data_IF_908223454893
#
_entry.id   IF_908223454893
#
_cell.length_a   1.000
_cell.length_b   1.000
_cell.length_c   1.000
_cell.angle_alpha   90.00
_cell.angle_beta   90.00
_cell.angle_gamma   90.00
#
_symmetry.space_group_name_H-M   'P 1'
#
loop_
_entity.id
_entity.type
_entity.pdbx_description
1 polymer ?
#
# COMPACT_ATOMS: atom_id res chain seq x y z
N UNK A 1 10.04 10.26 -34.93
CA UNK A 1 10.07 9.39 -33.69
C UNK A 1 10.26 10.25 -32.54
N UNK A 2 9.44 9.70 -31.56
CA UNK A 2 9.67 10.42 -30.49
C UNK A 2 10.24 9.91 -29.49
N UNK A 3 11.08 10.47 -28.81
CA UNK A 3 11.57 9.70 -27.47
C UNK A 3 10.79 9.36 -26.72
N UNK A 4 10.86 8.27 -26.46
CA UNK A 4 9.77 7.35 -24.99
C UNK A 4 10.26 7.89 -23.95
N UNK A 5 9.31 8.69 -23.20
CA UNK A 5 9.42 9.52 -22.17
C UNK A 5 9.72 8.51 -21.23
N UNK A 6 10.93 8.80 -20.44
CA UNK A 6 11.06 7.40 -19.21
C UNK A 6 10.32 6.81 -18.29
N UNK A 7 9.82 5.20 -18.96
CA UNK A 7 9.12 4.62 -17.51
C UNK A 7 9.36 4.74 -16.63
N UNK A 8 8.04 5.41 -15.97
CA UNK A 8 8.23 5.55 -14.44
C UNK A 8 7.48 4.41 -13.55
N UNK A 9 8.75 3.29 -13.08
CA UNK A 9 8.92 2.53 -12.50
C UNK A 9 7.43 2.45 -11.76
N UNK A 10 7.14 2.94 -10.87
CA UNK A 10 6.30 3.64 -9.58
C UNK A 10 4.86 3.40 -10.41
N UNK A 11 4.90 4.44 -11.09
CA UNK A 11 3.56 4.51 -11.93
C UNK A 11 3.21 3.64 -12.75
N UNK A 12 3.97 2.80 -13.52
CA UNK A 12 3.73 1.60 -14.12
C UNK A 12 3.45 0.64 -13.06
N UNK A 13 3.99 0.36 -11.91
CA UNK A 13 3.41 -0.57 -11.20
C UNK A 13 2.60 -0.53 -10.32
N UNK A 14 2.08 1.08 -9.98
CA UNK A 14 0.90 1.03 -9.71
C UNK A 14 -0.37 0.87 -10.32
N UNK A 15 -0.67 1.69 -11.76
CA UNK A 15 -1.30 1.09 -12.72
C UNK A 15 -0.96 -0.46 -12.78
N UNK A 16 -0.65 -1.22 -13.08
CA UNK A 16 -0.65 -2.51 -13.04
C UNK A 16 -1.24 -2.58 -11.76
N UNK A 17 -1.65 -2.77 -10.43
CA UNK A 17 -1.78 -3.18 -9.51
C UNK A 17 -3.74 -2.29 -9.55
N UNK A 18 -3.54 -1.53 -9.91
CA UNK A 18 -5.31 -0.89 -10.22
C UNK A 18 -5.40 -1.10 -11.49
N UNK A 19 -4.89 -1.96 -12.40
CA UNK A 19 -5.45 -3.05 -13.57
C UNK A 19 -5.91 -4.31 -12.97
N UNK A 20 -5.13 -5.41 -12.57
CA UNK A 20 -5.31 -6.54 -11.82
C UNK A 20 -5.99 -6.51 -10.81
N UNK A 21 -6.64 -5.37 -9.81
CA UNK A 21 -7.52 -5.57 -8.52
C UNK A 21 -8.91 -5.42 -9.41
N UNK A 22 -9.14 -5.15 -10.64
CA UNK A 22 -10.72 -5.04 -10.87
C UNK A 22 -10.58 -6.62 -12.59
N UNK A 23 -9.50 -6.76 -12.60
CA UNK A 23 -9.20 -8.16 -13.44
C UNK A 23 -9.14 -9.30 -13.12
N UNK A 24 -10.40 -9.82 -12.72
CA UNK A 24 -10.33 -11.50 -12.35
C UNK A 24 -9.92 -12.39 -13.37
N UNK A 25 -9.39 -12.25 -14.77
CA UNK A 25 -9.30 -12.88 -15.73
C UNK A 25 -7.84 -13.24 -14.93
N UNK A 26 -6.76 -12.97 -14.22
CA UNK A 26 -5.39 -13.24 -13.44
C UNK A 26 -5.90 -14.01 -12.44
N UNK A 27 -4.64 -14.98 -12.60
CA UNK A 27 -4.18 -15.46 -11.74
C UNK A 27 -2.67 -14.82 -10.61
N UNK A 28 -2.99 -15.41 -9.28
CA UNK A 28 -1.81 -14.82 -8.79
C UNK A 28 -0.89 -15.87 -9.35
N UNK A 29 -0.33 -16.47 -10.08
CA UNK A 29 0.56 -17.22 -10.90
C UNK A 29 1.34 -16.02 -11.91
N UNK A 30 -0.07 -15.75 -12.73
CA UNK A 30 0.41 -14.83 -13.72
C UNK A 30 0.72 -13.36 -13.77
N UNK A 31 0.01 -13.01 -11.95
CA UNK A 31 0.53 -12.11 -11.50
C UNK A 31 2.35 -11.83 -11.16
N UNK A 32 2.24 -12.98 -10.39
CA UNK A 32 3.67 -13.28 -10.44
C UNK A 32 4.74 -13.76 -11.71
N UNK A 33 4.26 -13.52 -12.69
CA UNK A 33 5.09 -14.31 -13.84
C UNK A 33 5.12 -12.65 -14.53
N UNK A 34 3.99 -11.81 -14.26
CA UNK A 34 4.29 -10.38 -15.11
C UNK A 34 5.06 -9.64 -14.26
N UNK A 35 5.16 -9.74 -12.26
CA UNK A 35 6.03 -8.72 -11.73
C UNK A 35 7.88 -9.22 -12.00
N UNK A 36 7.85 -10.57 -12.39
CA UNK A 36 9.08 -11.13 -12.86
C UNK A 36 9.81 -10.64 -14.16
N UNK A 37 8.91 -10.84 -15.16
CA UNK A 37 8.49 -10.01 -16.73
C UNK A 37 9.31 -8.60 -16.20
N UNK A 38 8.59 -7.91 -15.67
CA UNK A 38 8.79 -6.18 -15.23
C UNK A 38 9.85 -5.97 -14.76
N UNK A 39 10.43 -6.77 -13.50
CA UNK A 39 11.94 -7.07 -12.90
C UNK A 39 12.77 -6.94 -14.55
N UNK A 40 12.52 -7.98 -14.94
CA UNK A 40 13.65 -7.75 -16.60
C UNK A 40 13.98 -6.99 -17.12
N UNK A 41 12.53 -6.58 -17.75
CA UNK A 41 12.25 -5.33 -18.42
C UNK A 41 13.19 -4.11 -17.91
N UNK A 42 13.14 -3.74 -16.45
CA UNK A 42 13.77 -2.66 -15.52
C UNK A 42 15.05 -2.63 -16.11
N UNK A 43 15.63 -4.35 -15.49
CA UNK A 43 17.00 -4.52 -16.05
C UNK A 43 17.76 -4.09 -17.56
N UNK A 44 16.91 -4.03 -18.41
CA UNK A 44 16.49 -3.08 -19.76
C UNK A 44 16.56 -2.03 -19.91
N UNK A 45 16.65 -1.43 -18.93
CA UNK A 45 16.17 0.19 -19.04
C UNK A 45 15.05 0.99 -19.52
N UNK A 46 13.72 -0.49 -19.15
CA UNK A 46 12.93 -0.30 -20.15
C UNK A 46 12.36 0.10 -21.68
N UNK A 47 13.61 -0.84 -22.64
CA UNK A 47 13.47 -0.85 -23.65
C UNK A 47 12.89 -1.97 -24.21
N UNK A 48 12.22 -1.73 -25.31
CA UNK A 48 11.14 -3.03 -25.69
C UNK A 48 11.58 -3.35 -27.15
N UNK A 49 11.93 -4.13 -27.72
CA UNK A 49 11.85 -5.59 -27.00
C UNK A 49 12.89 -5.71 -26.29
N UNK A 50 12.63 -6.80 -25.35
CA UNK A 50 13.67 -7.05 -24.14
C UNK A 50 13.73 -9.08 -24.41
N UNK A 51 15.10 -9.45 -24.25
CA UNK A 51 14.98 -11.11 -24.71
C UNK A 51 14.77 -11.75 -22.90
N UNK A 52 14.07 -12.66 -23.26
CA UNK A 52 13.77 -13.17 -21.58
C UNK A 52 14.35 -14.66 -22.20
N UNK A 53 14.95 -15.49 -20.81
CA UNK A 53 15.41 -16.27 -20.61
C UNK A 53 14.33 -17.09 -19.75
N UNK A 54 14.05 -18.19 -20.45
CA UNK A 54 12.52 -18.59 -19.67
C UNK A 54 12.86 -19.06 -18.20
N UNK A 55 14.24 -19.93 -18.09
CA UNK A 55 14.53 -20.42 -16.50
C UNK A 55 14.49 -19.27 -15.77
N UNK A 56 15.17 -18.24 -16.26
CA UNK A 56 15.29 -17.26 -15.15
C UNK A 56 14.16 -16.70 -14.60
N UNK A 57 13.39 -16.32 -15.84
CA UNK A 57 11.40 -15.82 -15.54
C UNK A 57 10.87 -16.83 -14.62
N UNK A 58 10.72 -17.94 -14.86
CA UNK A 58 10.17 -19.30 -14.00
C UNK A 58 10.77 -19.13 -12.48
N UNK A 59 12.15 -18.94 -12.25
CA UNK A 59 13.17 -18.80 -11.70
C UNK A 59 12.46 -18.01 -10.30
N UNK A 60 12.11 -16.58 -11.14
CA UNK A 60 11.52 -14.90 -10.54
C UNK A 60 10.28 -15.16 -9.92
N UNK A 61 9.87 -15.97 -10.71
CA UNK A 61 8.10 -16.40 -10.55
C UNK A 61 7.45 -17.40 -9.64
N UNK A 62 8.29 -18.23 -9.21
CA UNK A 62 8.67 -19.06 -8.78
C UNK A 62 7.54 -20.50 -9.03
N UNK A 63 7.50 -20.37 -10.44
CA UNK A 63 6.88 -21.18 -11.37
C UNK A 63 7.86 -22.25 -11.79
N UNK A 64 7.38 -23.58 -11.20
CA UNK A 64 8.27 -24.90 -11.43
C UNK A 64 8.08 -25.70 -12.63
N UNK A 65 6.64 -25.52 -13.26
CA UNK A 65 6.32 -26.36 -14.33
C UNK A 65 6.07 -25.68 -15.69
N UNK A 66 7.14 -26.01 -16.54
CA UNK A 66 6.76 -25.29 -18.05
C UNK A 66 5.73 -25.22 -18.65
N UNK A 67 4.91 -26.24 -18.17
CA UNK A 67 3.22 -25.96 -18.83
C UNK A 67 2.64 -24.77 -18.34
N UNK A 68 2.66 -24.25 -17.07
CA UNK A 68 2.15 -23.37 -16.15
C UNK A 68 2.63 -22.15 -16.27
N UNK A 69 4.02 -22.16 -16.98
CA UNK A 69 4.54 -21.24 -17.56
C UNK A 69 3.90 -20.31 -19.17
N UNK A 70 3.84 -21.49 -19.82
CA UNK A 70 3.16 -21.33 -20.78
C UNK A 70 1.93 -20.53 -21.18
N UNK A 71 0.80 -21.26 -20.00
CA UNK A 71 -0.57 -20.81 -19.79
C UNK A 71 -0.17 -19.88 -19.13
N UNK A 72 0.42 -19.56 -18.10
CA UNK A 72 0.54 -17.96 -17.77
C UNK A 72 0.94 -16.78 -18.54
N UNK A 73 2.03 -17.01 -19.08
CA UNK A 73 2.26 -16.45 -20.59
C UNK A 73 1.20 -15.94 -21.59
N UNK A 74 0.59 -17.09 -21.91
CA UNK A 74 -0.45 -16.88 -22.90
C UNK A 74 -1.66 -15.73 -22.27
N UNK A 75 -2.05 -16.12 -20.77
CA UNK A 75 -2.93 -15.63 -20.34
C UNK A 75 -2.58 -14.31 -20.54
N UNK A 76 -1.34 -13.59 -20.46
CA UNK A 76 -0.73 -12.30 -20.25
C UNK A 76 -0.80 -11.37 -21.12
N UNK A 77 -0.81 -12.24 -22.52
CA UNK A 77 -0.83 -11.84 -23.84
C UNK A 77 -2.22 -11.84 -24.14
N UNK A 78 -3.22 -13.09 -23.92
CA UNK A 78 -4.42 -12.70 -23.97
C UNK A 78 -5.18 -11.38 -23.43
N UNK A 79 -4.40 -10.97 -21.95
CA UNK A 79 -5.37 -9.75 -21.33
C UNK A 79 -4.69 -8.83 -21.98
N UNK A 80 -3.71 -8.24 -22.45
CA UNK A 80 -3.12 -7.21 -23.30
C UNK A 80 -2.12 -6.92 -21.90
N UNK A 81 -1.32 -7.39 -21.94
CA UNK A 81 -0.46 -6.90 -20.67
C UNK A 81 1.04 -7.34 -21.01
N UNK A 82 0.95 -8.24 -22.10
CA UNK A 82 2.58 -8.57 -22.62
C UNK A 82 2.30 -8.79 -23.78
N UNK A 83 3.53 -8.50 -24.97
CA UNK A 83 4.03 -9.38 -26.17
C UNK A 83 4.47 -10.24 -26.47
N UNK A 84 4.57 -11.27 -26.13
CA UNK A 84 5.52 -12.60 -26.87
C UNK A 84 5.76 -12.60 -28.47
N UNK A 85 7.00 -12.42 -28.26
CA UNK A 85 7.65 -12.84 -29.84
C UNK A 85 8.67 -13.87 -29.83
N UNK A 86 7.70 -15.04 -30.30
CA UNK A 86 8.60 -16.33 -30.55
C UNK A 86 10.19 -15.94 -31.11
N UNK A 87 11.03 -17.12 -31.08
CA UNK A 87 12.44 -16.07 -31.47
C UNK A 87 12.19 -17.30 -33.45
N UNK A 88 12.22 -15.81 -34.36
CA UNK A 88 12.23 -16.05 -35.74
C UNK A 88 13.13 -16.63 -35.75
N UNK A 89 14.59 -17.15 -35.82
CA UNK A 89 15.18 -18.02 -35.94
C UNK A 89 15.98 -19.03 -34.91
N UNK A 90 16.38 -20.13 -35.85
CA UNK A 90 17.05 -21.10 -34.28
C UNK A 90 18.22 -20.34 -33.70
N UNK A 91 18.42 -21.02 -32.70
CA UNK A 91 19.19 -20.13 -31.63
C UNK A 91 19.30 -18.34 -31.55
N UNK A 92 17.91 -18.06 -31.46
CA UNK A 92 17.03 -16.63 -30.77
C UNK A 92 16.14 -16.83 -29.33
N UNK A 93 16.83 -15.86 -28.84
CA UNK A 93 15.85 -16.13 -27.50
C UNK A 93 14.71 -15.46 -27.42
N UNK A 94 13.92 -15.96 -27.22
CA UNK A 94 12.25 -15.39 -27.18
C UNK A 94 12.38 -13.86 -26.56
N UNK A 95 11.74 -13.01 -27.36
CA UNK A 95 11.60 -11.56 -26.53
C UNK A 95 9.92 -11.27 -26.79
N UNK A 96 10.15 -10.51 -25.47
CA UNK A 96 8.98 -10.22 -24.84
C UNK A 96 8.86 -7.93 -24.90
N UNK A 97 7.65 -7.84 -25.04
CA UNK A 97 7.35 -6.53 -25.15
C UNK A 97 6.13 -5.86 -24.11
N UNK A 98 6.61 -5.38 -23.08
CA UNK A 98 5.58 -4.99 -21.65
C UNK A 98 4.56 -3.80 -22.43
N UNK A 99 3.60 -3.88 -22.25
CA UNK A 99 2.97 -2.78 -22.89
C UNK A 99 3.17 -1.78 -21.88
N UNK A 100 3.88 -0.82 -22.11
CA UNK A 100 3.52 0.60 -21.01
C UNK A 100 1.78 0.77 -20.53
N UNK A 101 1.87 0.88 -19.48
CA UNK A 101 0.68 1.07 -18.73
C UNK A 101 0.06 2.23 -18.32
N UNK A 102 0.91 3.59 -18.60
CA UNK A 102 1.05 4.79 -18.51
C UNK A 102 1.24 5.38 -19.43
N UNK A 103 -0.03 5.56 -20.34
CA UNK A 103 0.27 6.62 -20.97
C UNK A 103 -0.73 7.74 -20.37
N UNK A 104 0.05 9.10 -20.50
CA UNK A 104 -0.15 10.35 -19.91
C UNK A 104 0.36 10.80 -18.64
N UNK A 105 0.74 12.23 -18.98
CA UNK A 105 1.60 12.65 -17.95
C UNK A 105 1.62 12.68 -16.43
N UNK A 106 2.65 12.89 -16.17
CA UNK A 106 2.97 12.68 -14.23
C UNK A 106 1.68 14.74 -14.13
N UNK A 107 0.50 14.66 -13.22
CA UNK A 107 0.51 15.69 -12.30
C UNK A 107 1.01 14.57 -11.21
N UNK A 108 1.84 15.63 -10.37
CA UNK A 108 2.47 14.71 -9.02
C UNK A 108 1.47 14.15 -8.51
N UNK A 109 2.10 12.78 -7.47
CA UNK A 109 1.85 11.91 -6.64
C UNK A 109 0.23 12.55 -6.07
N UNK A 110 -0.52 11.58 -6.63
CA UNK A 110 -1.39 11.15 -5.62
C UNK A 110 -1.55 10.29 -4.54
N UNK A 111 -1.20 10.29 -3.35
CA UNK A 111 -1.13 8.65 -2.61
C UNK A 111 -3.01 8.32 -2.73
N UNK A 112 -2.02 6.60 -3.43
CA UNK A 112 -3.18 6.03 -3.19
C UNK A 112 -4.59 6.37 -2.51
N UNK A 113 -5.61 6.36 -2.63
CA UNK A 113 -6.53 6.59 -2.14
C UNK A 113 -7.10 5.08 -1.92
N UNK A 114 -6.82 4.45 -0.94
CA UNK A 114 -7.63 2.82 -0.35
C UNK A 114 -8.99 3.31 0.34
N UNK A 115 -9.87 2.18 -0.20
CA UNK A 115 -11.41 1.72 -0.49
C UNK A 115 -11.59 2.77 1.13
N UNK A 116 -12.95 3.72 0.61
CA UNK A 116 -13.72 4.61 1.75
C UNK A 116 -14.25 4.00 2.89
N UNK A 117 -13.61 3.72 4.49
CA UNK A 117 -14.13 3.46 5.13
C UNK A 117 -13.70 4.18 6.24
N UNK A 118 -14.61 5.34 6.56
CA UNK A 118 -14.09 7.01 7.38
C UNK A 118 -13.24 7.59 6.82
N UNK A 119 -13.42 8.59 6.16
CA UNK A 119 -12.48 9.71 5.51
C UNK A 119 -11.51 10.06 6.92
N UNK A 120 -10.66 9.22 7.54
CA UNK A 120 -9.29 9.84 8.07
C UNK A 120 -9.16 11.38 7.50
N UNK A 121 -9.03 12.16 8.39
CA UNK A 121 -8.51 13.68 7.89
C UNK A 121 -7.09 14.00 7.60
N UNK A 122 -6.67 14.52 7.08
CA UNK A 122 -5.18 14.98 6.40
C UNK A 122 -4.71 15.42 8.30
N UNK A 123 -3.40 15.48 8.44
CA UNK A 123 -2.87 15.69 9.19
C UNK A 123 -2.97 17.09 9.65
N UNK A 124 -2.46 17.89 8.46
CA UNK A 124 -2.15 19.62 8.28
C UNK A 124 -3.64 19.74 8.60
N UNK A 125 -5.17 19.27 7.87
CA UNK A 125 -6.81 19.88 8.30
C UNK A 125 -6.61 19.58 10.00
N UNK A 126 -5.70 18.77 10.54
CA UNK A 126 -6.55 18.35 12.19
C UNK A 126 -5.42 19.66 13.13
N UNK A 127 -4.33 19.83 12.49
CA UNK A 127 -3.60 20.62 13.19
C UNK A 127 -4.16 22.17 13.14
N UNK A 128 -4.56 22.43 11.80
CA UNK A 128 -5.66 23.42 11.66
C UNK A 128 -6.43 23.82 12.37
N UNK A 129 -7.36 23.13 12.59
CA UNK A 129 -8.35 22.54 13.10
C UNK A 129 -8.49 22.99 15.08
N UNK A 130 -6.98 22.48 15.23
CA UNK A 130 -6.73 22.72 16.48
C UNK A 130 -6.03 23.87 16.71
N UNK A 131 -5.79 25.02 16.11
CA UNK A 131 -5.10 26.02 15.89
C UNK A 131 -6.10 27.04 15.79
N UNK A 132 -7.11 26.65 15.24
CA UNK A 132 -8.50 27.57 14.82
C UNK A 132 -9.28 27.49 16.19
N UNK A 133 -9.32 26.58 16.98
CA UNK A 133 -9.82 26.34 18.26
C UNK A 133 -9.16 26.73 19.43
N UNK A 134 -7.59 27.37 19.58
CA UNK A 134 -6.98 28.15 20.30
C UNK A 134 -5.91 27.01 20.63
N UNK A 135 -5.59 25.88 20.48
CA UNK A 135 -4.92 24.96 20.97
C UNK A 135 -3.36 24.52 20.15
N UNK A 136 -2.35 24.29 20.26
CA UNK A 136 -1.43 24.20 19.43
C UNK A 136 -1.18 23.29 18.41
N UNK A 137 -1.04 23.44 17.64
CA UNK A 137 -0.81 22.50 16.51
C UNK A 137 0.06 21.03 17.42
N UNK A 138 0.84 20.82 17.99
CA UNK A 138 1.27 19.87 18.55
C UNK A 138 0.24 19.20 19.58
N UNK A 139 -0.96 19.17 19.65
CA UNK A 139 -1.91 18.70 20.26
C UNK A 139 -2.60 18.65 19.32
N UNK A 140 -2.80 19.05 17.89
CA UNK A 140 -3.26 18.27 16.65
C UNK A 140 -2.32 17.27 16.64
N UNK A 141 -1.28 17.16 16.48
CA UNK A 141 -0.54 16.49 15.73
C UNK A 141 -0.28 14.99 16.82
N UNK A 142 -0.64 14.87 18.45
CA UNK A 142 -0.81 14.10 19.01
C UNK A 142 -2.57 13.35 19.15
N UNK A 143 -3.43 13.96 18.86
CA UNK A 143 -4.30 13.68 19.08
C UNK A 143 -4.47 12.92 17.21
N UNK A 144 -4.19 13.06 16.29
CA UNK A 144 -4.10 12.51 14.84
C UNK A 144 -3.29 11.12 15.17
N UNK A 145 -2.17 11.41 15.72
CA UNK A 145 -1.19 9.85 15.86
C UNK A 145 -2.24 8.91 16.84
N UNK A 146 -2.61 9.46 17.60
CA UNK A 146 -3.41 8.68 18.27
C UNK A 146 -4.65 7.66 18.03
N UNK A 147 -5.02 8.51 17.34
CA UNK A 147 -6.78 8.45 16.13
C UNK A 147 -6.01 7.08 15.26
N UNK A 148 -4.45 7.35 14.45
CA UNK A 148 -4.28 6.69 13.32
C UNK A 148 -3.33 4.96 14.02
N UNK A 149 -2.60 5.10 15.50
CA UNK A 149 -2.43 3.74 15.78
C UNK A 149 -3.70 3.03 16.28
N UNK A 150 -4.75 3.38 16.48
CA UNK A 150 -6.01 2.76 16.93
C UNK A 150 -6.83 2.52 15.57
N UNK A 151 -6.75 2.79 13.92
CA UNK A 151 -7.28 2.61 12.88
C UNK A 151 -8.38 3.54 12.97
N UNK A 152 -8.50 4.84 13.22
CA UNK A 152 -9.70 5.47 13.39
C UNK A 152 -10.82 4.91 13.56
N UNK A 153 -11.09 4.09 14.72
CA UNK A 153 -12.12 3.14 14.76
C UNK A 153 -12.44 3.23 16.53
N UNK A 154 -13.35 3.24 17.13
CA UNK A 154 -14.04 3.10 18.41
C UNK A 154 -14.89 2.01 18.61
N UNK A 155 -14.66 1.02 19.37
CA UNK A 155 -15.59 -0.13 19.86
C UNK A 155 -16.17 -0.97 18.51
N UNK A 156 -15.16 -0.70 17.35
CA UNK A 156 -15.88 -1.67 15.93
C UNK A 156 -16.30 -0.81 14.97
N UNK A 157 -16.57 0.92 15.25
CA UNK A 157 -17.49 1.15 14.71
C UNK A 157 -16.61 2.41 13.83
N UNK A 158 -16.07 2.56 12.52
CA UNK A 158 -15.05 3.72 12.36
C UNK A 158 -15.59 5.01 12.66
N UNK A 159 -14.53 5.81 13.10
CA UNK A 159 -15.05 7.22 13.61
C UNK A 159 -15.52 7.88 12.17
N UNK A 160 -16.53 8.77 12.17
CA UNK A 160 -17.18 8.99 10.62
C UNK A 160 -16.90 10.62 11.14
N UNK A 161 -16.69 11.24 12.25
CA UNK A 161 -16.66 12.99 12.63
C UNK A 161 -15.47 13.11 13.60
N UNK A 162 -14.45 12.98 13.16
CA UNK A 162 -13.49 13.22 13.77
C UNK A 162 -13.03 14.51 14.34
N UNK A 163 -14.06 15.71 13.89
CA UNK A 163 -14.09 17.00 14.63
C UNK A 163 -14.83 16.86 15.84
N UNK A 164 -16.05 16.19 16.07
CA UNK A 164 -16.26 15.58 17.39
C UNK A 164 -15.36 14.94 18.60
N UNK A 165 -14.72 14.28 18.17
CA UNK A 165 -13.63 13.24 18.44
C UNK A 165 -12.68 14.48 18.96
N UNK A 166 -12.18 15.27 18.32
CA UNK A 166 -10.88 16.44 18.61
C UNK A 166 -11.76 17.65 19.71
N UNK A 167 -12.76 17.84 19.74
CA UNK A 167 -13.53 18.46 20.57
C UNK A 167 -13.36 17.90 21.85
N UNK A 168 -13.92 16.85 21.73
CA UNK A 168 -13.62 15.65 23.41
C UNK A 168 -12.44 15.68 23.91
N UNK A 169 -11.14 15.27 23.20
CA UNK A 169 -9.84 15.54 23.11
C UNK A 169 -9.31 16.88 23.48
N UNK A 170 -10.12 18.27 23.09
CA UNK A 170 -9.29 19.42 23.76
C UNK A 170 -10.45 19.00 25.44
N UNK A 171 -11.61 18.95 25.62
CA UNK A 171 -12.01 19.32 26.61
C UNK A 171 -11.32 18.38 27.60
N UNK A 172 -10.49 17.15 27.15
CA UNK A 172 -9.96 16.42 28.32
C UNK A 172 -8.58 17.00 28.63
N UNK A 173 -8.39 18.08 27.52
CA UNK A 173 -6.74 18.57 27.98
C UNK A 173 -6.27 19.47 28.86
N UNK A 174 -7.61 20.38 29.36
CA UNK A 174 -7.78 20.61 30.48
C UNK A 174 -8.01 19.91 31.55
N UNK A 175 -8.65 19.03 31.68
CA UNK A 175 -8.61 18.11 32.74
C UNK A 175 -7.24 17.43 33.47
N UNK A 176 -5.93 17.44 32.40
CA UNK A 176 -4.82 17.23 33.02
C UNK A 176 -3.80 18.27 33.38
N UNK A 177 -4.03 19.38 33.02
CA UNK A 177 -3.49 20.91 33.42
C UNK A 177 -3.85 20.93 34.78
N UNK A 178 -4.65 20.32 35.47
CA UNK A 178 -5.59 20.84 37.06
C UNK A 178 -4.79 19.65 37.69
N UNK A 179 -3.74 20.29 38.50
CA UNK A 179 -2.83 19.66 39.94
C UNK A 179 -3.49 18.59 40.65
N UNK A 180 -3.39 17.27 40.34
CA UNK A 180 -4.68 16.48 41.10
C UNK A 180 -4.43 16.69 42.69
N UNK A 181 -5.19 16.71 43.29
CA UNK A 181 -5.74 17.20 45.01
C UNK A 181 -5.36 15.62 45.69
N UNK A 182 -4.47 15.37 46.26
CA UNK A 182 -4.04 14.00 46.88
C UNK A 182 -5.38 12.75 46.31
N UNK A 183 -4.63 12.00 46.05
CA UNK A 183 -6.16 10.96 45.58
C UNK A 183 -6.07 10.14 47.06
N UNK A 184 -7.39 10.17 47.72
CA UNK A 184 -7.89 9.39 48.97
C UNK A 184 -8.83 8.31 48.28
N UNK A 185 -8.19 7.28 49.10
CA UNK A 185 -8.52 5.91 49.42
C UNK A 185 -8.82 4.91 47.88
N UNK A 186 -8.06 3.51 47.46
CA UNK A 186 -8.45 2.36 47.37
C UNK A 186 -8.65 1.77 48.30
N UNK A 187 -9.27 0.69 48.49
CA UNK A 187 -9.87 -0.12 49.78
C UNK A 187 -8.76 -1.55 48.67
N UNK A 188 -7.63 -1.53 49.57
CA UNK A 188 -7.12 -2.84 49.11
C UNK A 188 -7.13 -3.83 49.68
N UNK A 189 -7.76 -5.12 49.72
CA UNK A 189 -8.11 -5.97 50.63
C UNK A 189 -6.59 -6.62 50.42
N UNK A 190 -5.62 -6.19 51.58
CA UNK A 190 -4.14 -6.94 51.82
C UNK A 190 -4.48 -8.77 52.65
N UNK A 191 -4.74 -9.54 51.68
CA UNK A 191 -4.64 -11.00 52.44
C UNK A 191 -4.60 -11.77 51.37
N UNK A 192 -3.27 -12.23 51.15
CA UNK A 192 -2.65 -13.29 50.30
C UNK A 192 -1.14 -13.26 50.34
N UNK A 193 -1.09 -14.25 51.71
CA UNK A 193 0.41 -15.01 51.79
C UNK A 193 0.90 -15.58 50.91
N UNK A 194 1.58 -15.61 50.42
CA UNK A 194 2.57 -17.04 49.45
C UNK A 194 3.53 -16.80 50.10
N UNK A 195 3.74 -17.79 50.90
CA UNK A 195 4.27 -18.26 52.15
C UNK A 195 5.17 -20.09 52.00
N UNK A 196 4.15 -20.48 51.77
CA UNK A 196 4.42 -21.91 52.08
C UNK A 196 5.20 -22.57 50.25
N UNK A 197 6.20 -23.88 50.32
CA UNK A 197 6.89 -24.44 49.44
C UNK A 197 5.58 -25.47 49.12
N UNK A 198 6.00 -25.85 47.30
CA UNK A 198 5.36 -26.77 46.81
C UNK A 198 5.31 -28.00 47.44
#
# INVERSE_FOLDING_TARGET
>A
MGTPSAINYIGHLNAFYQRTRNDHRLSSTDVALYLALFHIWNNWHFKNPFAVRRNDAMKLSRIGSGKTYNVSLRTLQKCGYIVYQPPEQPFMHSTVCIQPLTEIAVPAQTPIREKRSGIAPDIEDVKCYFMSHGHPADEGARFFYYYQSIGWSKRGSPITDWKAAAQKWMQNIESFSKPKGRPSHLHINQNKNYGEPL
#
